data_IF_246955599614
#
_entry.id   IF_246955599614
#
_cell.length_a   1.000
_cell.length_b   1.000
_cell.length_c   1.000
_cell.angle_alpha   90.00
_cell.angle_beta   90.00
_cell.angle_gamma   90.00
#
_symmetry.space_group_name_H-M   'P 1'
#
loop_
_entity.id
_entity.type
_entity.pdbx_description
1 polymer ?
#
# COMPACT_ATOMS: atom_id res chain seq x y z
N UNK A 1 44.60 -29.18 -33.74
CA UNK A 1 43.64 -30.52 -33.57
C UNK A 1 42.18 -30.05 -33.30
N UNK A 2 41.62 -29.74 -34.62
CA UNK A 2 40.30 -29.52 -34.52
C UNK A 2 39.82 -30.66 -34.01
N UNK A 3 38.51 -30.62 -32.75
CA UNK A 3 37.64 -31.67 -32.28
C UNK A 3 36.38 -31.17 -33.02
N UNK A 4 35.84 -32.44 -33.50
CA UNK A 4 34.90 -32.66 -34.58
C UNK A 4 33.35 -32.33 -33.65
N UNK A 5 32.63 -31.74 -33.99
CA UNK A 5 31.52 -31.13 -33.10
C UNK A 5 30.28 -31.89 -33.44
N UNK A 6 29.81 -32.91 -32.31
CA UNK A 6 28.58 -34.21 -32.59
C UNK A 6 27.53 -33.19 -33.16
N UNK A 7 27.13 -34.56 -33.73
CA UNK A 7 25.52 -34.10 -34.29
C UNK A 7 24.60 -33.58 -32.98
N UNK A 8 23.77 -32.42 -33.84
CA UNK A 8 22.68 -31.54 -32.70
C UNK A 8 21.33 -32.76 -32.83
N UNK A 9 21.06 -33.91 -31.65
CA UNK A 9 20.20 -34.43 -31.57
C UNK A 9 18.81 -33.12 -31.37
N UNK A 10 18.05 -33.02 -32.66
CA UNK A 10 16.87 -31.92 -32.37
C UNK A 10 15.90 -32.48 -31.40
N UNK A 11 15.77 -33.86 -30.59
CA UNK A 11 14.69 -33.66 -29.14
C UNK A 11 15.88 -33.61 -28.28
N UNK A 12 17.02 -33.34 -27.64
CA UNK A 12 17.60 -33.01 -26.57
C UNK A 12 17.16 -31.78 -26.00
N UNK A 13 16.13 -31.53 -24.76
CA UNK A 13 15.68 -30.53 -23.87
C UNK A 13 16.94 -29.44 -24.13
N UNK A 14 16.96 -28.06 -24.21
CA UNK A 14 17.57 -27.27 -24.23
C UNK A 14 18.08 -27.31 -22.36
N UNK A 15 19.11 -27.99 -22.12
CA UNK A 15 19.45 -27.84 -20.99
C UNK A 15 20.80 -26.66 -20.59
N UNK A 16 20.19 -25.80 -20.06
CA UNK A 16 21.18 -24.66 -19.46
C UNK A 16 22.53 -24.82 -19.10
N UNK A 17 22.81 -26.03 -19.05
CA UNK A 17 24.20 -26.59 -18.19
C UNK A 17 24.29 -27.40 -18.67
N UNK A 18 25.71 -27.33 -20.07
CA UNK A 18 26.39 -28.85 -21.03
C UNK A 18 27.61 -29.20 -19.99
N UNK A 19 27.61 -30.18 -19.58
CA UNK A 19 27.88 -30.88 -18.79
C UNK A 19 28.95 -31.53 -19.72
N UNK A 20 30.42 -31.36 -20.19
CA UNK A 20 31.43 -31.90 -21.11
C UNK A 20 32.18 -32.38 -20.15
N UNK A 21 32.38 -33.68 -19.80
CA UNK A 21 33.16 -34.46 -19.40
C UNK A 21 34.58 -34.98 -19.87
N UNK A 22 35.54 -34.09 -19.52
CA UNK A 22 36.93 -34.92 -19.95
C UNK A 22 38.20 -35.83 -18.62
N UNK A 23 38.51 -36.74 -19.75
CA UNK A 23 39.46 -37.37 -19.07
C UNK A 23 40.58 -37.04 -18.40
N UNK A 24 40.80 -37.29 -17.14
CA UNK A 24 42.10 -36.86 -16.70
C UNK A 24 43.37 -36.85 -16.91
N UNK A 25 44.23 -36.68 -15.89
CA UNK A 25 45.69 -37.74 -16.40
C UNK A 25 46.25 -38.66 -15.49
N UNK A 26 45.14 -39.18 -14.59
CA UNK A 26 45.33 -40.55 -13.76
C UNK A 26 44.13 -41.21 -14.48
N UNK A 27 44.81 -42.64 -14.35
CA UNK A 27 43.51 -44.06 -14.52
C UNK A 27 42.41 -43.60 -13.96
N UNK A 28 41.26 -42.99 -14.50
CA UNK A 28 40.12 -43.21 -13.35
C UNK A 28 39.69 -41.61 -13.32
N UNK A 29 40.56 -40.93 -13.07
CA UNK A 29 39.80 -39.27 -12.93
C UNK A 29 39.00 -38.89 -14.21
N UNK A 30 37.81 -38.25 -13.81
CA UNK A 30 37.01 -37.81 -14.52
C UNK A 30 36.52 -36.46 -14.14
N UNK A 31 37.07 -35.47 -15.11
CA UNK A 31 36.87 -34.07 -14.54
C UNK A 31 35.48 -33.42 -15.59
N UNK A 32 34.25 -33.04 -14.72
CA UNK A 32 33.41 -32.63 -14.90
C UNK A 32 33.53 -31.11 -15.51
N UNK A 33 33.32 -30.73 -16.80
CA UNK A 33 33.40 -28.94 -17.07
C UNK A 33 32.19 -28.77 -17.32
N UNK A 34 31.10 -27.89 -16.42
CA UNK A 34 29.81 -27.63 -16.66
C UNK A 34 30.21 -25.87 -17.14
N UNK A 35 30.11 -25.84 -18.18
CA UNK A 35 29.98 -25.38 -19.42
C UNK A 35 29.02 -24.62 -19.59
N UNK A 36 28.70 -23.39 -18.90
CA UNK A 36 27.79 -22.44 -19.46
C UNK A 36 27.81 -21.87 -21.07
N UNK A 37 26.45 -22.13 -21.81
CA UNK A 37 26.33 -21.20 -22.76
C UNK A 37 26.27 -19.75 -22.71
N UNK A 38 27.22 -19.48 -23.43
CA UNK A 38 27.51 -17.58 -23.08
C UNK A 38 25.89 -17.05 -23.91
N UNK A 39 25.27 -16.50 -23.03
CA UNK A 39 24.32 -15.71 -23.86
C UNK A 39 23.03 -15.84 -23.22
N UNK A 40 22.41 -16.94 -22.46
CA UNK A 40 21.36 -16.61 -21.71
C UNK A 40 20.78 -16.26 -20.75
N UNK A 41 21.70 -14.87 -20.19
CA UNK A 41 20.94 -13.86 -19.34
C UNK A 41 20.17 -14.14 -18.14
N UNK A 42 20.05 -15.17 -17.68
CA UNK A 42 20.15 -15.99 -16.51
C UNK A 42 20.77 -16.10 -15.18
N UNK A 43 20.46 -15.55 -13.97
CA UNK A 43 21.96 -15.72 -13.10
C UNK A 43 21.31 -16.56 -12.03
N UNK A 44 22.10 -17.43 -11.72
CA UNK A 44 21.82 -18.72 -10.97
C UNK A 44 22.25 -18.45 -9.42
N UNK A 45 21.74 -18.08 -8.69
CA UNK A 45 21.78 -18.50 -7.14
C UNK A 45 21.20 -19.56 -6.07
N UNK A 46 21.92 -20.22 -5.54
CA UNK A 46 21.56 -21.51 -4.69
C UNK A 46 20.48 -22.69 -5.28
N UNK A 47 20.50 -22.94 -6.15
CA UNK A 47 19.57 -24.24 -7.08
C UNK A 47 18.41 -23.12 -7.94
N UNK A 48 18.30 -22.10 -7.75
CA UNK A 48 17.24 -20.81 -8.47
C UNK A 48 17.31 -20.19 -9.74
N UNK A 49 17.10 -20.45 -10.92
CA UNK A 49 17.42 -19.23 -12.24
C UNK A 49 16.61 -18.23 -12.24
N UNK A 50 17.34 -17.32 -11.84
CA UNK A 50 16.89 -15.57 -11.85
C UNK A 50 16.92 -15.19 -13.72
N UNK A 51 15.83 -15.07 -14.33
CA UNK A 51 15.66 -14.19 -15.38
C UNK A 51 16.20 -12.76 -15.30
N UNK A 52 17.87 -12.35 -15.97
CA UNK A 52 18.19 -11.11 -15.76
C UNK A 52 17.90 -10.48 -16.90
N UNK A 53 17.70 -8.93 -17.19
CA UNK A 53 16.93 -7.54 -17.41
C UNK A 53 17.16 -8.42 -19.16
N UNK A 54 18.32 -8.25 -19.53
CA UNK A 54 18.41 -9.15 -21.40
C UNK A 54 17.70 -10.11 -21.77
N UNK A 55 17.16 -10.83 -20.75
CA UNK A 55 16.00 -11.90 -21.62
C UNK A 55 14.88 -11.51 -21.29
N UNK A 56 14.55 -10.24 -20.04
CA UNK A 56 12.96 -9.70 -20.31
C UNK A 56 13.19 -8.35 -21.24
N UNK A 57 14.27 -8.39 -22.09
CA UNK A 57 13.57 -6.90 -23.24
C UNK A 57 13.04 -7.30 -23.98
N UNK A 58 12.01 -6.55 -24.44
CA UNK A 58 10.93 -6.90 -25.68
C UNK A 58 11.51 -6.83 -26.90
N UNK A 59 11.68 -7.85 -27.53
CA UNK A 59 12.01 -8.39 -28.87
C UNK A 59 11.14 -7.44 -29.87
N UNK A 60 11.19 -5.83 -29.82
CA UNK A 60 10.78 -5.23 -31.05
C UNK A 60 10.84 -3.79 -31.19
N UNK A 61 10.91 -3.02 -32.11
CA UNK A 61 10.67 -1.96 -31.88
C UNK A 61 9.63 -1.31 -31.01
N UNK A 62 8.53 -1.46 -31.38
CA UNK A 62 6.63 -1.32 -30.59
C UNK A 62 7.44 -2.03 -29.01
N UNK A 63 7.74 -3.18 -29.07
CA UNK A 63 7.69 -3.54 -27.48
C UNK A 63 8.75 -2.81 -26.88
N UNK A 64 10.03 -2.19 -27.46
CA UNK A 64 11.15 -1.27 -26.70
C UNK A 64 10.32 -0.08 -26.42
N UNK A 65 9.70 0.30 -27.35
CA UNK A 65 9.03 1.80 -27.16
C UNK A 65 8.06 1.74 -26.13
N UNK A 66 7.06 1.00 -26.22
CA UNK A 66 6.45 0.54 -24.90
C UNK A 66 7.24 0.16 -23.68
N UNK A 67 8.04 -0.63 -23.80
CA UNK A 67 9.19 -0.42 -22.44
C UNK A 67 10.29 0.86 -22.02
N UNK A 68 10.00 1.92 -22.62
CA UNK A 68 10.72 3.23 -22.57
C UNK A 68 10.02 4.13 -21.71
N UNK A 69 8.65 3.73 -22.72
CA UNK A 69 7.31 4.78 -21.86
C UNK A 69 7.30 3.94 -21.21
N UNK A 70 6.93 3.01 -20.23
CA UNK A 70 7.04 2.43 -18.80
C UNK A 70 7.62 2.63 -18.04
N UNK A 71 9.02 2.79 -18.49
CA UNK A 71 10.39 2.77 -18.06
C UNK A 71 10.12 4.57 -17.75
N UNK A 72 9.57 5.43 -18.28
CA UNK A 72 9.57 6.47 -17.99
C UNK A 72 8.60 6.61 -16.92
N UNK A 73 6.87 5.90 -16.89
CA UNK A 73 6.28 6.04 -16.11
C UNK A 73 6.65 5.19 -14.62
N UNK A 74 6.70 4.38 -14.94
CA UNK A 74 6.90 3.28 -13.42
C UNK A 74 8.39 3.23 -13.11
N UNK A 75 9.11 3.96 -13.73
CA UNK A 75 10.92 3.45 -13.07
C UNK A 75 11.31 2.43 -13.92
N UNK A 76 12.81 1.62 -13.32
CA UNK A 76 13.51 0.92 -13.16
C UNK A 76 12.80 0.46 -12.68
N UNK A 77 12.83 -1.44 -13.08
CA UNK A 77 12.19 -2.82 -12.15
C UNK A 77 13.17 -2.51 -11.49
N UNK A 78 12.68 -2.78 -9.79
CA UNK A 78 13.00 -3.01 -8.87
C UNK A 78 13.78 -4.87 -9.00
N UNK A 79 14.51 -5.32 -7.99
CA UNK A 79 14.98 -6.27 -8.07
C UNK A 79 14.25 -6.81 -6.80
N UNK A 80 13.20 -8.12 -6.89
CA UNK A 80 12.57 -8.47 -5.92
C UNK A 80 13.44 -9.64 -5.23
N UNK A 81 14.68 -9.44 -5.10
CA UNK A 81 15.24 -9.86 -4.23
C UNK A 81 16.17 -8.64 -3.07
N UNK A 82 16.13 -7.71 -3.28
CA UNK A 82 16.16 -6.43 -1.96
C UNK A 82 15.20 -6.34 -1.06
N UNK A 83 13.63 -6.55 -1.66
CA UNK A 83 12.68 -6.09 -0.88
C UNK A 83 12.90 -6.86 0.51
N UNK A 84 13.33 -8.53 0.36
CA UNK A 84 12.99 -9.07 1.89
C UNK A 84 14.20 -8.84 2.51
N UNK A 85 15.47 -8.22 2.52
CA UNK A 85 16.50 -7.78 3.35
C UNK A 85 16.39 -6.56 3.47
N UNK A 86 15.26 -5.52 3.10
CA UNK A 86 15.33 -4.33 3.73
C UNK A 86 13.77 -3.93 4.86
N UNK A 87 14.36 -4.52 6.24
CA UNK A 87 13.47 -4.68 7.40
C UNK A 87 13.35 -2.95 7.42
N UNK A 88 11.77 -2.44 7.61
CA UNK A 88 11.65 -1.07 8.03
C UNK A 88 11.61 -1.09 9.51
N UNK A 89 12.60 -0.42 9.87
CA UNK A 89 12.74 0.21 11.29
C UNK A 89 11.21 0.19 12.28
N UNK A 90 11.35 0.34 13.14
CA UNK A 90 9.79 0.56 14.07
C UNK A 90 9.81 2.30 13.97
N UNK A 91 10.57 3.02 13.76
CA UNK A 91 10.65 4.20 14.08
C UNK A 91 10.04 5.18 12.33
N UNK A 92 10.30 3.73 11.31
CA UNK A 92 9.76 4.60 9.98
C UNK A 92 8.83 3.81 9.88
N UNK A 93 8.61 2.53 10.13
CA UNK A 93 7.87 1.69 9.84
C UNK A 93 6.24 2.03 10.49
N UNK A 94 6.26 2.27 12.06
CA UNK A 94 5.22 2.58 12.65
C UNK A 94 4.25 3.92 12.12
N UNK A 95 5.11 5.29 11.76
CA UNK A 95 4.14 6.19 11.13
C UNK A 95 3.57 5.64 9.50
N UNK A 96 4.41 4.84 8.78
CA UNK A 96 3.89 4.85 7.54
C UNK A 96 2.66 3.41 7.74
N UNK A 97 2.71 2.95 8.50
CA UNK A 97 1.60 1.21 8.85
C UNK A 97 0.36 2.44 9.75
N UNK A 98 0.87 2.91 10.63
CA UNK A 98 -0.27 3.71 11.19
C UNK A 98 -1.48 5.03 10.55
N UNK A 99 -0.17 5.47 9.63
CA UNK A 99 -0.60 6.90 8.36
C UNK A 99 -2.58 6.28 8.20
N UNK A 100 -2.90 5.39 7.86
CA UNK A 100 -4.24 4.71 7.36
C UNK A 100 -5.36 4.80 9.03
N UNK A 101 -4.53 4.28 9.89
CA UNK A 101 -5.79 4.56 11.03
C UNK A 101 -5.76 6.30 11.49
N UNK A 102 -4.78 7.14 11.41
CA UNK A 102 -4.18 8.45 11.82
C UNK A 102 -5.73 9.20 10.48
N UNK A 103 -5.35 8.82 9.33
CA UNK A 103 -6.40 9.62 8.17
C UNK A 103 -7.71 9.45 8.54
N UNK A 104 -8.34 8.01 8.51
CA UNK A 104 -9.75 7.92 9.23
C UNK A 104 -10.14 8.76 10.72
N UNK A 105 -9.07 9.25 11.84
CA UNK A 105 -9.60 9.62 12.64
C UNK A 105 -10.01 11.36 11.91
N UNK A 106 -9.00 11.71 10.72
CA UNK A 106 -9.17 13.00 10.61
C UNK A 106 -10.44 13.48 10.27
N UNK A 107 -11.03 11.97 9.63
CA UNK A 107 -12.51 12.60 8.70
C UNK A 107 -14.06 11.83 9.20
N UNK A 108 -13.69 11.10 9.97
CA UNK A 108 -14.73 9.91 10.67
C UNK A 108 -15.52 10.98 11.50
N UNK A 109 -14.95 11.75 12.16
CA UNK A 109 -15.71 12.81 13.58
C UNK A 109 -16.71 13.64 12.91
N UNK A 110 -15.89 14.45 11.75
CA UNK A 110 -16.94 14.99 10.70
C UNK A 110 -18.07 14.42 10.00
N UNK A 111 -17.90 13.25 9.89
CA UNK A 111 -18.97 12.64 8.81
C UNK A 111 -19.90 12.03 9.73
N UNK A 112 -19.83 11.34 11.26
CA UNK A 112 -20.63 11.22 12.33
C UNK A 112 -21.48 12.01 12.52
N UNK A 113 -21.01 13.38 12.81
CA UNK A 113 -21.55 14.78 13.02
C UNK A 113 -23.04 15.03 12.14
N UNK A 114 -22.27 14.92 10.82
CA UNK A 114 -23.38 15.08 9.44
C UNK A 114 -24.54 14.23 9.62
N UNK A 115 -24.09 12.93 10.15
CA UNK A 115 -24.83 12.20 9.41
C UNK A 115 -26.12 12.21 10.76
N UNK A 116 -25.63 12.43 12.00
CA UNK A 116 -26.71 12.68 13.58
C UNK A 116 -27.28 14.04 13.36
N UNK A 117 -26.50 14.83 12.75
CA UNK A 117 -27.28 16.29 12.14
C UNK A 117 -28.26 16.56 11.26
N UNK A 118 -28.65 15.35 10.25
CA UNK A 118 -29.35 14.43 9.20
C UNK A 118 -30.72 13.90 10.34
N UNK A 119 -30.14 13.32 11.49
CA UNK A 119 -31.28 13.20 12.21
C UNK A 119 -31.73 14.07 13.07
N UNK A 120 -31.09 14.91 13.29
CA UNK A 120 -31.77 16.00 13.83
C UNK A 120 -30.50 16.63 14.91
N UNK A 121 -31.06 18.12 15.47
CA UNK A 121 -29.75 18.38 16.56
C UNK A 121 -29.16 18.32 17.62
N UNK A 122 -30.80 18.03 18.43
CA UNK A 122 -30.38 16.74 19.18
C UNK A 122 -29.52 15.03 19.31
N UNK A 123 -29.57 14.67 18.01
CA UNK A 123 -28.18 13.96 18.09
C UNK A 123 -27.41 14.41 18.36
N UNK A 124 -26.99 15.12 18.26
CA UNK A 124 -25.54 15.45 18.50
C UNK A 124 -24.94 15.30 19.63
N UNK A 125 -26.08 15.14 20.82
CA UNK A 125 -25.61 14.94 22.05
C UNK A 125 -25.12 13.38 22.05
N UNK A 126 -25.14 12.78 20.97
CA UNK A 126 -24.88 11.36 20.94
C UNK A 126 -23.46 11.20 20.25
N UNK A 127 -22.68 11.87 19.78
CA UNK A 127 -21.56 11.80 19.60
C UNK A 127 -20.43 11.53 20.36
N UNK A 128 -20.72 11.88 21.42
CA UNK A 128 -19.30 11.69 22.73
C UNK A 128 -19.93 10.42 23.35
N UNK A 129 -21.27 9.66 23.18
CA UNK A 129 -21.45 8.63 23.45
C UNK A 129 -20.79 7.29 22.61
N UNK A 130 -21.44 7.71 21.56
CA UNK A 130 -20.85 7.10 20.23
C UNK A 130 -19.18 6.99 19.89
N UNK A 131 -18.79 8.07 20.13
CA UNK A 131 -16.88 8.19 20.19
C UNK A 131 -16.47 7.43 21.16
N UNK A 132 -16.98 6.75 22.76
CA UNK A 132 -16.63 5.93 23.74
C UNK A 132 -16.93 4.45 23.50
N UNK A 133 -18.02 4.54 22.27
CA UNK A 133 -18.52 2.71 22.31
C UNK A 133 -17.61 2.87 21.17
N UNK A 134 -16.70 3.50 19.98
CA UNK A 134 -16.14 3.16 19.10
C UNK A 134 -14.82 3.25 19.98
N UNK A 135 -14.12 3.90 20.73
CA UNK A 135 -12.96 3.25 21.11
C UNK A 135 -12.86 1.82 21.76
N UNK A 136 -13.56 1.66 22.30
CA UNK A 136 -14.54 0.80 23.37
C UNK A 136 -14.20 -0.73 22.01
N UNK A 137 -14.82 -0.93 21.13
CA UNK A 137 -14.65 -1.50 19.96
C UNK A 137 -13.00 -1.77 19.64
N UNK A 138 -12.49 -0.47 19.42
CA UNK A 138 -11.31 -0.44 18.94
C UNK A 138 -10.49 -1.17 19.62
N UNK A 139 -10.27 -1.13 20.80
CA UNK A 139 -9.74 -1.90 21.94
C UNK A 139 -9.74 -3.55 22.12
N UNK A 140 -10.98 -3.91 21.87
CA UNK A 140 -11.72 -5.12 21.45
C UNK A 140 -10.81 -5.46 20.19
N UNK A 141 -10.83 -5.01 19.46
CA UNK A 141 -10.08 -5.22 17.86
C UNK A 141 -8.39 -5.48 18.32
N UNK A 142 -7.74 -4.17 18.97
CA UNK A 142 -6.49 -4.11 19.18
C UNK A 142 -5.93 -5.97 19.79
N UNK A 143 -6.56 -6.04 21.31
CA UNK A 143 -6.43 -6.99 21.75
C UNK A 143 -6.69 -8.72 21.04
N UNK A 144 -7.68 -8.59 20.04
CA UNK A 144 -7.73 -9.37 19.41
C UNK A 144 -6.23 -9.96 18.41
N UNK A 145 -6.56 -8.97 17.48
CA UNK A 145 -5.48 -8.65 16.84
C UNK A 145 -4.04 -9.16 16.78
N UNK A 146 -3.84 -8.24 18.27
CA UNK A 146 -2.28 -8.80 19.23
C UNK A 146 -2.27 -10.36 19.53
N UNK A 147 -3.99 -11.32 19.34
CA UNK A 147 -3.49 -12.91 19.89
C UNK A 147 -2.88 -13.32 17.90
N UNK A 148 -3.58 -12.83 17.40
CA UNK A 148 -3.48 -12.91 15.99
C UNK A 148 -2.22 -13.18 15.33
N UNK A 149 -1.09 -11.82 16.00
CA UNK A 149 -0.11 -11.89 15.11
C UNK A 149 0.85 -12.55 16.10
N UNK A 150 0.73 -12.66 17.55
CA UNK A 150 1.37 -14.37 18.55
C UNK A 150 1.02 -15.27 17.87
N UNK A 151 0.07 -15.82 16.99
CA UNK A 151 -0.64 -17.17 16.51
C UNK A 151 0.75 -17.43 15.09
N UNK A 152 0.34 -16.23 14.81
CA UNK A 152 0.86 -16.46 13.00
C UNK A 152 1.99 -15.64 13.04
N UNK A 153 3.79 -15.83 13.24
CA UNK A 153 4.64 -14.76 13.56
C UNK A 153 5.23 -15.22 12.31
N UNK A 154 5.29 -15.76 11.54
CA UNK A 154 5.66 -16.01 9.87
C UNK A 154 4.96 -14.84 8.92
N UNK A 155 3.44 -14.42 9.45
CA UNK A 155 2.34 -13.58 8.71
C UNK A 155 1.41 -14.09 8.07
N UNK A 156 1.13 -13.49 7.01
CA UNK A 156 0.17 -14.18 6.09
C UNK A 156 -0.92 -13.27 6.09
N UNK A 157 -1.66 -12.52 7.01
CA UNK A 157 -2.84 -11.57 7.06
C UNK A 157 -4.05 -12.54 7.11
N UNK A 158 -5.16 -11.37 6.79
CA UNK A 158 -6.47 -11.90 7.33
C UNK A 158 -6.81 -13.12 6.34
N UNK A 159 -6.55 -13.06 5.15
CA UNK A 159 -6.45 -13.86 3.96
C UNK A 159 -5.74 -15.40 4.38
N UNK A 160 -4.47 -15.76 5.36
CA UNK A 160 -3.98 -16.71 5.30
C UNK A 160 -4.82 -17.18 6.86
N UNK A 161 -5.34 -16.39 8.08
CA UNK A 161 -6.02 -16.74 9.26
C UNK A 161 -6.95 -17.26 8.35
N UNK A 162 -8.01 -16.38 8.13
CA UNK A 162 -9.31 -17.22 7.72
C UNK A 162 -9.29 -18.35 6.95
N UNK A 163 -8.42 -18.51 6.13
CA UNK A 163 -8.42 -19.60 5.21
C UNK A 163 -7.83 -21.17 5.95
N UNK A 164 -6.61 -21.11 6.43
CA UNK A 164 -6.39 -22.13 7.56
C UNK A 164 -7.45 -22.53 8.97
N UNK A 165 -8.29 -21.52 9.08
CA UNK A 165 -9.27 -21.64 10.53
C UNK A 165 -10.48 -22.08 9.82
N UNK A 166 -11.03 -21.50 8.81
CA UNK A 166 -12.55 -21.28 8.25
C UNK A 166 -12.86 -22.07 6.82
N UNK A 167 -11.51 -22.82 6.39
CA UNK A 167 -11.64 -23.08 5.05
C UNK A 167 -11.01 -21.75 3.77
N UNK A 168 -11.72 -22.28 2.98
CA UNK A 168 -11.10 -21.79 1.49
C UNK A 168 -12.27 -20.50 0.92
N UNK A 169 -13.40 -21.07 1.32
CA UNK A 169 -14.26 -19.91 0.83
C UNK A 169 -14.22 -18.69 2.12
N UNK A 170 -14.07 -18.80 3.55
CA UNK A 170 -13.71 -17.82 4.45
C UNK A 170 -12.53 -16.75 3.70
N UNK A 171 -11.67 -17.60 3.61
CA UNK A 171 -10.35 -16.82 3.08
C UNK A 171 -10.56 -16.27 1.90
N UNK A 172 -11.21 -16.84 1.06
CA UNK A 172 -11.59 -15.74 -0.57
C UNK A 172 -12.82 -14.48 0.02
N UNK A 173 -13.27 -14.86 1.02
CA UNK A 173 -14.44 -13.55 1.43
C UNK A 173 -13.38 -12.38 1.93
N UNK A 174 -12.48 -13.17 2.77
CA UNK A 174 -11.28 -12.24 3.49
C UNK A 174 -10.67 -10.97 2.28
N UNK A 175 -10.19 -12.00 1.62
CA UNK A 175 -9.72 -11.11 1.01
C UNK A 175 -9.97 -10.08 -0.41
N UNK A 176 -11.43 -10.60 -0.55
CA UNK A 176 -12.55 -9.89 -1.26
C UNK A 176 -12.61 -8.57 -0.25
N UNK A 177 -12.92 -8.67 0.80
CA UNK A 177 -13.26 -7.95 1.83
C UNK A 177 -11.91 -6.41 1.78
N UNK A 178 -11.23 -7.36 1.85
CA UNK A 178 -9.60 -6.77 2.05
C UNK A 178 -9.28 -5.87 0.72
N UNK A 179 -9.32 -6.29 -0.73
CA UNK A 179 -9.48 -5.75 -1.64
C UNK A 179 -10.53 -4.47 -1.62
N UNK A 180 -11.90 -4.39 -1.21
CA UNK A 180 -13.16 -3.68 -1.70
C UNK A 180 -12.47 -2.54 -0.64
N UNK A 181 -11.71 -2.73 0.66
CA UNK A 181 -11.14 -1.70 1.77
C UNK A 181 -10.19 -0.96 0.92
N UNK A 182 -8.94 -1.68 0.47
CA UNK A 182 -7.93 -0.79 0.24
C UNK A 182 -8.50 0.32 -0.92
N UNK A 183 -9.14 -0.27 -2.10
CA UNK A 183 -10.06 1.04 -2.84
C UNK A 183 -10.83 1.97 -2.18
N UNK A 184 -11.54 1.40 -1.39
CA UNK A 184 -12.46 2.42 -0.79
C UNK A 184 -11.28 3.40 0.28
N UNK A 185 -10.63 3.08 0.91
CA UNK A 185 -9.64 3.99 1.71
C UNK A 185 -9.30 4.94 1.42
N UNK A 186 -8.37 4.32 -0.11
CA UNK A 186 -7.49 5.46 -1.19
C UNK A 186 -9.19 6.53 -1.75
N UNK A 187 -10.31 6.28 -1.95
CA UNK A 187 -10.95 6.38 -2.25
C UNK A 187 -11.39 7.69 -1.56
N UNK A 188 -11.75 7.42 -0.42
CA UNK A 188 -12.45 8.35 0.87
C UNK A 188 -11.07 9.25 1.48
N UNK A 189 -10.12 8.84 1.80
CA UNK A 189 -8.57 9.27 2.13
C UNK A 189 -8.74 10.56 1.17
N UNK A 190 -8.71 10.12 0.01
CA UNK A 190 -8.07 11.15 -1.30
C UNK A 190 -9.52 12.23 -1.46
N UNK A 191 -11.14 12.18 -1.23
CA UNK A 191 -11.75 12.83 -1.37
C UNK A 191 -11.84 13.75 0.13
N UNK A 192 -11.62 13.15 1.50
CA UNK A 192 -11.34 13.70 2.69
C UNK A 192 -10.02 14.74 2.65
N UNK A 193 -8.71 14.21 1.69
CA UNK A 193 -8.08 15.22 1.98
C UNK A 193 -8.10 16.49 1.14
N UNK A 194 -8.98 16.40 0.17
CA UNK A 194 -8.96 17.50 -1.16
C UNK A 194 -10.09 18.04 -0.64
N UNK A 195 -11.19 17.87 0.28
CA UNK A 195 -12.17 18.76 1.22
C UNK A 195 -11.34 19.56 2.15
N UNK A 196 -10.80 18.88 3.05
CA UNK A 196 -9.72 19.79 3.51
C UNK A 196 -8.37 20.88 3.11
N UNK A 197 -8.51 20.76 1.60
CA UNK A 197 -7.94 21.33 0.88
C UNK A 197 -8.70 22.80 0.55
N UNK A 198 -9.47 22.16 0.06
CA UNK A 198 -10.74 22.89 -0.72
C UNK A 198 -11.42 24.10 0.85
N UNK A 199 -11.74 23.87 1.69
CA UNK A 199 -11.30 24.22 3.00
C UNK A 199 -10.92 25.70 2.82
N UNK A 200 -9.65 25.56 2.38
CA UNK A 200 -8.35 26.74 3.05
C UNK A 200 -8.46 27.67 1.54
N UNK A 201 -8.32 26.69 0.36
CA UNK A 201 -8.55 27.67 -0.99
C UNK A 201 -9.70 27.19 -1.40
N UNK A 202 -11.41 27.93 -1.08
CA UNK A 202 -12.26 27.38 -1.82
C UNK A 202 -12.29 27.64 -3.53
N UNK A 203 -11.42 28.58 -3.85
CA UNK A 203 -11.50 28.33 -5.48
C UNK A 203 -11.03 27.05 -6.09
N UNK A 204 -10.97 25.62 -5.78
CA UNK A 204 -10.81 24.95 -5.91
C UNK A 204 -11.69 23.79 -5.75
N UNK A 205 -12.57 24.42 -5.06
CA UNK A 205 -14.09 23.69 -4.88
C UNK A 205 -14.55 23.02 -6.24
N UNK A 206 -14.54 23.83 -6.83
CA UNK A 206 -15.16 23.15 -8.84
C UNK A 206 -14.18 22.04 -9.11
N UNK A 207 -13.05 22.03 -9.08
CA UNK A 207 -12.33 21.24 -9.65
C UNK A 207 -11.61 20.29 -8.41
N UNK A 208 -12.60 19.87 -7.36
CA UNK A 208 -11.97 18.87 -6.30
C UNK A 208 -12.22 17.13 -7.12
N UNK A 209 -12.84 16.99 -7.89
CA UNK A 209 -12.64 16.18 -8.73
C UNK A 209 -11.75 15.45 -9.36
N UNK A 210 -11.42 16.72 -10.76
CA UNK A 210 -10.10 16.23 -11.25
C UNK A 210 -8.79 16.36 -10.40
N UNK A 211 -9.22 17.17 -8.93
CA UNK A 211 -7.60 17.11 -8.38
C UNK A 211 -8.02 15.48 -7.73
N UNK A 212 -8.80 15.25 -7.33
CA UNK A 212 -9.11 14.00 -6.62
C UNK A 212 -8.52 12.42 -7.88
N UNK A 213 -8.53 12.91 -8.73
CA UNK A 213 -8.43 11.67 -9.88
C UNK A 213 -6.62 11.92 -10.27
N UNK A 214 -6.90 12.86 -10.29
CA UNK A 214 -4.76 12.99 -10.33
C UNK A 214 -4.10 13.17 -9.37
N UNK A 215 -4.74 13.30 -7.92
CA UNK A 215 -3.88 13.09 -6.62
C UNK A 215 -3.86 11.32 -6.45
N UNK A 216 -4.60 10.27 -6.94
CA UNK A 216 -4.77 9.51 -6.91
C UNK A 216 -3.74 8.59 -7.98
N UNK A 217 -3.86 9.20 -9.51
CA UNK A 217 -3.33 8.93 -10.25
C UNK A 217 -1.30 9.19 -10.03
N UNK A 218 -1.12 10.62 -9.31
CA UNK A 218 0.34 10.95 -8.87
C UNK A 218 0.96 9.84 -7.57
N UNK A 219 -0.28 9.42 -6.85
CA UNK A 219 -0.08 8.96 -5.77
C UNK A 219 0.21 7.26 -6.64
N UNK A 220 -0.39 6.62 -7.33
CA UNK A 220 0.13 5.45 -8.46
C UNK A 220 1.05 5.38 -8.89
N UNK A 221 1.77 6.51 -9.49
CA UNK A 221 2.81 6.69 -10.37
C UNK A 221 3.86 6.66 -9.33
N UNK A 222 3.76 7.31 -8.23
CA UNK A 222 4.81 7.40 -7.22
C UNK A 222 5.00 5.93 -6.22
N UNK A 223 4.05 5.43 -6.03
CA UNK A 223 3.75 4.00 -5.81
C UNK A 223 4.45 2.90 -6.98
N UNK A 224 4.63 3.38 -8.30
CA UNK A 224 4.92 2.33 -9.17
C UNK A 224 6.45 2.84 -9.22
N UNK A 225 6.56 3.49 -8.95
CA UNK A 225 8.84 4.07 -8.96
C UNK A 225 9.19 3.79 -7.65
N UNK A 226 8.47 3.27 -7.01
CA UNK A 226 9.10 2.62 -5.59
C UNK A 226 9.42 4.05 -4.57
N UNK A 227 9.00 4.67 -5.10
CA UNK A 227 8.92 5.76 -3.60
C UNK A 227 8.59 5.68 -2.56
N UNK A 228 7.90 4.53 -1.87
CA UNK A 228 7.30 4.25 -0.89
C UNK A 228 8.19 3.12 0.07
N UNK A 229 9.48 3.36 -0.83
CA UNK A 229 10.46 2.41 0.03
C UNK A 229 11.86 3.57 0.37
N UNK A 230 11.28 5.05 -0.04
CA UNK A 230 12.20 6.16 0.23
C UNK A 230 11.27 6.67 2.05
N UNK A 231 11.03 5.68 2.74
CA UNK A 231 10.18 5.79 4.11
C UNK A 231 10.33 6.70 4.63
N UNK A 232 11.44 7.85 4.64
CA UNK A 232 11.47 9.07 5.63
C UNK A 232 10.66 10.16 5.04
N UNK A 233 10.31 10.04 3.88
CA UNK A 233 9.65 11.33 2.69
C UNK A 233 7.90 10.96 3.21
N UNK A 234 7.61 9.79 3.42
CA UNK A 234 6.58 9.12 3.47
C UNK A 234 5.98 9.24 5.53
N UNK A 235 7.18 9.67 6.63
CA UNK A 235 6.90 9.61 7.94
C UNK A 235 6.64 10.75 8.34
N UNK A 236 7.30 11.81 8.17
CA UNK A 236 7.40 13.26 8.00
C UNK A 236 6.25 14.00 8.34
N UNK A 237 4.90 13.94 7.29
CA UNK A 237 3.56 14.45 7.40
C UNK A 237 2.88 13.74 8.74
N UNK A 238 3.07 12.30 8.73
CA UNK A 238 2.65 11.72 9.99
C UNK A 238 2.91 12.36 11.21
N UNK A 239 4.07 12.71 11.58
CA UNK A 239 4.46 13.31 12.61
C UNK A 239 4.05 14.46 12.85
N UNK A 240 3.83 15.45 11.54
CA UNK A 240 3.86 16.86 11.69
C UNK A 240 2.14 16.65 12.21
N UNK A 241 1.36 16.15 11.65
CA UNK A 241 -0.05 15.73 12.28
C UNK A 241 -0.32 15.66 13.56
N UNK A 242 0.68 14.59 14.35
CA UNK A 242 0.65 14.07 15.47
C UNK A 242 0.82 15.13 16.70
N UNK A 243 1.59 15.63 15.80
CA UNK A 243 2.41 17.11 16.85
C UNK A 243 1.07 17.94 16.58
N UNK A 244 0.43 18.61 15.74
CA UNK A 244 -0.38 19.73 15.27
C UNK A 244 -1.62 19.20 16.25
N UNK A 245 -1.93 18.14 16.02
CA UNK A 245 -3.10 17.64 16.25
C UNK A 245 -2.83 17.45 18.20
N UNK A 246 -1.80 17.35 18.62
CA UNK A 246 -1.47 17.23 19.92
C UNK A 246 -1.55 18.67 20.56
N UNK A 247 -0.99 19.57 19.88
CA UNK A 247 -0.39 21.15 19.86
C UNK A 247 -2.38 21.78 20.49
N UNK A 248 -2.93 21.61 19.24
CA UNK A 248 -4.41 21.63 19.13
C UNK A 248 -5.63 21.88 20.31
N UNK A 249 -5.54 19.99 21.05
CA UNK A 249 -6.14 19.81 22.06
C UNK A 249 -5.86 20.15 22.88
N UNK A 250 -4.02 20.60 23.29
CA UNK A 250 -3.42 20.68 24.35
C UNK A 250 -3.63 22.45 25.14
N UNK A 251 -3.50 23.06 23.77
CA UNK A 251 -4.11 24.41 23.55
C UNK A 251 -5.69 24.62 23.98
N UNK A 252 -6.32 23.71 23.29
CA UNK A 252 -7.59 24.07 23.47
C UNK A 252 -8.12 23.38 24.62
N UNK A 253 -7.17 22.85 25.22
CA UNK A 253 -8.34 22.27 26.85
C UNK A 253 -7.67 23.36 27.61
N UNK A 254 -5.86 23.83 27.46
CA UNK A 254 -5.85 24.67 28.42
C UNK A 254 -6.55 26.11 28.14
N UNK A 255 -7.07 26.59 27.12
CA UNK A 255 -7.81 27.76 27.25
C UNK A 255 -8.95 27.53 27.78
N UNK A 256 -9.60 26.07 27.99
CA UNK A 256 -11.23 25.86 28.85
C UNK A 256 -10.56 25.95 30.09
N UNK A 257 -9.35 25.62 30.45
CA UNK A 257 -9.07 25.81 31.98
C UNK A 257 -9.18 26.82 32.20
N UNK A 258 -8.32 27.52 31.35
CA UNK A 258 -8.34 29.28 31.80
C UNK A 258 -9.90 30.03 31.37
N UNK A 259 -11.05 29.31 31.15
CA UNK A 259 -12.28 29.74 30.78
C UNK A 259 -11.88 30.83 29.94
N UNK A 260 -10.69 30.91 28.63
CA UNK A 260 -10.87 31.70 27.51
C UNK A 260 -11.25 31.05 26.58
N UNK A 261 -12.28 30.77 26.31
CA UNK A 261 -13.02 29.86 25.50
C UNK A 261 -13.59 31.30 24.33
N UNK A 262 -13.07 30.86 23.03
CA UNK A 262 -13.35 31.54 22.08
C UNK A 262 -14.83 31.71 21.56
N UNK A 263 -15.63 33.14 21.85
CA UNK A 263 -17.03 32.51 21.31
C UNK A 263 -17.69 31.83 19.77
N UNK A 264 -18.74 31.00 19.73
CA UNK A 264 -18.89 30.03 18.69
C UNK A 264 -18.95 30.26 17.27
N UNK A 265 -18.20 30.17 16.13
CA UNK A 265 -17.73 30.09 15.21
C UNK A 265 -18.98 29.86 14.71
N UNK A 266 -19.43 30.99 13.62
CA UNK A 266 -21.14 30.28 13.17
C UNK A 266 -20.26 30.20 12.09
N UNK A 267 -20.71 28.93 11.22
CA UNK A 267 -20.15 28.96 9.66
C UNK A 267 -21.08 30.00 8.77
N UNK A 268 -20.68 29.90 7.68
CA UNK A 268 -21.13 31.06 6.65
C UNK A 268 -22.17 30.24 5.99
N UNK A 269 -22.20 29.01 6.20
CA UNK A 269 -22.72 27.84 5.09
C UNK A 269 -23.18 26.66 6.10
N UNK A 270 -24.06 26.87 7.20
CA UNK A 270 -24.31 25.39 7.69
C UNK A 270 -24.50 24.55 7.45
N UNK A 271 -25.06 24.39 6.31
CA UNK A 271 -25.80 23.16 5.33
C UNK A 271 -25.59 23.70 3.70
N UNK A 272 -25.00 23.14 3.26
CA UNK A 272 -25.05 23.16 1.47
C UNK A 272 -26.60 22.39 1.19
N UNK A 273 -27.68 22.92 0.14
CA UNK A 273 -28.69 21.64 0.30
C UNK A 273 -28.32 20.70 -1.05
N UNK A 274 -27.31 20.12 -0.71
CA UNK A 274 -27.11 19.17 -1.53
C UNK A 274 -26.65 18.17 -0.77
N UNK A 275 -27.94 17.48 -1.30
CA UNK A 275 -28.51 15.86 -0.39
C UNK A 275 -29.29 15.96 0.57
N UNK A 276 -29.96 16.89 0.77
CA UNK A 276 -31.43 17.48 1.79
C UNK A 276 -32.24 16.72 0.60
N UNK A 277 -32.24 16.13 -0.60
CA UNK A 277 -33.87 15.86 -1.34
C UNK A 277 -34.98 14.91 -0.05
N UNK A 278 -35.86 15.85 0.44
CA UNK A 278 -36.92 14.93 0.95
C UNK A 278 -37.52 13.77 0.56
N UNK A 279 -36.67 12.47 1.89
CA UNK A 279 -37.60 11.28 1.29
C UNK A 279 -39.24 11.24 1.58
N UNK A 280 -40.31 12.33 0.52
CA UNK A 280 -41.31 12.36 0.56
C UNK A 280 -41.63 12.02 -1.21
N UNK A 281 -40.68 11.41 -1.99
CA UNK A 281 -41.14 10.84 -2.62
C UNK A 281 -40.78 9.48 -2.92
N UNK A 282 -41.65 8.26 -2.19
CA UNK A 282 -41.31 7.26 -2.26
C UNK A 282 -42.92 7.09 -1.76
#
# INVERSE_FOLDING_TARGET
>A
MSAEEPPQNPNDTPSLERRVTRAGRHVGDRYVRIVRPIGSGLRGHGGHYVATEQTMAASGRLGRAWQGALGVLIGKRLHSEAEAEERVGVETGLPILASDNISSSAYATEEAMRILAIAGAGALVFTMPIALAVVFVLAIVVLSESRVIRAYPNGGGSYLVARENHGVIAGLVAASALLIDYVLTVAVSTAAGIAAISSFAPELHPFRVPIGVGLIALLGVGNLRGVREAGIAFAAPTYAYIVGMAAILLIGLGRVYVGAIPPIAQPPHPLDPVGTAPLTVL
#
